data_IF_917903553968
#
_entry.id   IF_917903553968
#
_cell.length_a   1.000
_cell.length_b   1.000
_cell.length_c   1.000
_cell.angle_alpha   90.00
_cell.angle_beta   90.00
_cell.angle_gamma   90.00
#
_symmetry.space_group_name_H-M   'P 1'
#
loop_
_entity.id
_entity.type
_entity.pdbx_description
1 polymer ?
#
# COMPACT_ATOMS: atom_id res chain seq x y z
N UNK A 1 -19.18 9.39 -17.54
CA UNK A 1 -18.86 9.47 -15.94
C UNK A 1 -18.99 8.22 -15.80
N UNK A 2 -20.24 7.11 -15.74
CA UNK A 2 -20.51 5.91 -14.79
C UNK A 2 -19.30 4.85 -16.09
N UNK A 3 -19.52 5.43 -16.97
CA UNK A 3 -18.85 4.29 -18.15
C UNK A 3 -17.20 4.48 -18.10
N UNK A 4 -16.97 5.55 -17.86
CA UNK A 4 -15.23 5.75 -17.80
C UNK A 4 -14.80 5.33 -16.55
N UNK A 5 -15.29 5.53 -15.60
CA UNK A 5 -15.17 4.49 -14.09
C UNK A 5 -15.71 2.81 -14.40
N UNK A 6 -16.18 2.11 -14.51
CA UNK A 6 -16.74 0.94 -15.05
C UNK A 6 -15.23 0.67 -15.70
N UNK A 7 -14.88 1.41 -17.07
CA UNK A 7 -14.16 1.09 -18.05
C UNK A 7 -12.39 0.97 -17.52
N UNK A 8 -12.57 1.74 -16.73
CA UNK A 8 -10.56 2.01 -15.95
C UNK A 8 -10.32 1.12 -15.01
N UNK A 9 -11.70 0.88 -14.15
CA UNK A 9 -11.68 -0.51 -12.92
C UNK A 9 -11.55 -1.16 -13.48
N UNK A 10 -12.26 -2.12 -14.14
CA UNK A 10 -11.89 -2.98 -15.38
C UNK A 10 -10.56 -3.43 -15.86
N UNK A 11 -10.07 -2.16 -16.41
CA UNK A 11 -8.98 -2.51 -17.01
C UNK A 11 -8.08 -2.48 -16.18
N UNK A 12 -8.06 -2.06 -15.19
CA UNK A 12 -7.41 -1.78 -13.77
C UNK A 12 -7.13 -3.31 -12.83
N UNK A 13 -7.95 -4.14 -13.03
CA UNK A 13 -8.64 -5.18 -12.47
C UNK A 13 -8.01 -6.40 -13.75
N UNK A 14 -8.29 -6.08 -14.92
CA UNK A 14 -7.77 -7.11 -15.31
C UNK A 14 -6.48 -7.30 -15.84
N UNK A 15 -5.61 -5.69 -15.82
CA UNK A 15 -3.86 -5.71 -15.70
C UNK A 15 -4.01 -6.03 -14.71
N UNK A 16 -4.05 -6.36 -13.42
CA UNK A 16 -3.59 -6.38 -12.19
C UNK A 16 -4.00 -8.27 -11.95
N UNK A 17 -5.35 -8.70 -12.41
CA UNK A 17 -4.81 -10.14 -12.60
C UNK A 17 -4.07 -10.69 -12.95
N UNK A 18 -4.26 -10.13 -14.05
CA UNK A 18 -3.02 -10.78 -15.44
C UNK A 18 -1.73 -10.47 -14.79
N UNK A 19 -1.01 -9.68 -14.67
CA UNK A 19 -0.19 -10.02 -13.55
C UNK A 19 0.48 -10.96 -12.73
N UNK A 20 -0.57 -11.11 -11.60
CA UNK A 20 -0.77 -11.97 -10.61
C UNK A 20 -0.51 -13.41 -10.98
N UNK A 21 -0.96 -13.18 -12.27
CA UNK A 21 -1.15 -15.19 -12.68
C UNK A 21 -0.09 -15.45 -13.42
N UNK A 22 0.60 -14.13 -14.30
CA UNK A 22 1.93 -14.37 -14.74
C UNK A 22 2.87 -14.80 -13.57
N UNK A 23 2.72 -13.55 -12.26
CA UNK A 23 4.08 -14.12 -11.70
C UNK A 23 3.53 -14.97 -11.07
N UNK A 24 2.68 -15.98 -10.77
CA UNK A 24 2.13 -17.43 -10.42
C UNK A 24 2.63 -18.44 -11.23
N UNK A 25 2.00 -18.26 -12.35
CA UNK A 25 2.36 -19.09 -13.54
C UNK A 25 3.31 -19.28 -14.51
N UNK A 26 3.93 -18.09 -14.91
CA UNK A 26 5.17 -17.66 -15.55
C UNK A 26 6.04 -16.68 -14.82
N UNK A 27 6.44 -17.13 -13.75
CA UNK A 27 7.80 -16.25 -13.25
C UNK A 27 8.77 -15.87 -14.12
N UNK A 28 9.12 -15.08 -14.14
CA UNK A 28 10.04 -14.29 -15.07
C UNK A 28 11.11 -14.42 -14.73
N UNK A 29 12.48 -15.09 -15.93
CA UNK A 29 13.48 -15.69 -15.86
C UNK A 29 13.74 -17.18 -14.15
N UNK A 30 12.62 -17.85 -14.11
CA UNK A 30 11.92 -18.79 -13.02
C UNK A 30 12.61 -17.86 -11.90
N UNK A 31 12.12 -16.79 -11.31
CA UNK A 31 12.19 -16.04 -10.00
C UNK A 31 11.07 -14.96 -9.82
N UNK A 32 10.11 -15.65 -8.88
CA UNK A 32 8.93 -15.14 -8.48
C UNK A 32 8.64 -13.41 -8.00
N UNK A 33 7.31 -12.76 -8.32
CA UNK A 33 7.98 -11.40 -8.04
C UNK A 33 8.65 -10.37 -8.64
N UNK A 34 9.16 -10.76 -10.27
CA UNK A 34 9.60 -9.73 -10.90
C UNK A 34 8.50 -9.00 -11.44
N UNK A 35 7.47 -9.89 -11.83
CA UNK A 35 5.90 -9.03 -12.92
C UNK A 35 5.44 -7.86 -11.82
N UNK A 36 5.66 -8.07 -10.26
CA UNK A 36 5.02 -7.13 -9.83
C UNK A 36 5.81 -5.78 -9.20
N UNK A 37 7.33 -6.26 -9.75
CA UNK A 37 7.84 -4.75 -9.25
C UNK A 37 7.56 -3.37 -10.21
N UNK A 38 7.00 -3.25 -11.68
CA UNK A 38 6.66 -2.23 -12.04
C UNK A 38 5.22 -1.83 -11.36
N UNK A 39 4.41 -2.36 -11.90
CA UNK A 39 3.23 -1.90 -11.15
C UNK A 39 3.39 -1.86 -10.01
N UNK A 40 3.98 -1.78 -8.78
CA UNK A 40 3.99 -1.75 -7.15
C UNK A 40 4.94 -0.99 -7.12
N UNK A 41 6.47 0.27 -8.21
CA UNK A 41 6.79 0.96 -8.14
C UNK A 41 6.26 2.27 -8.76
N UNK A 42 4.95 1.90 -9.50
CA UNK A 42 4.08 2.77 -10.47
C UNK A 42 3.24 3.26 -9.55
N UNK A 43 2.48 2.61 -8.40
CA UNK A 43 1.71 2.73 -7.90
C UNK A 43 2.34 3.86 -6.80
N UNK A 44 3.49 3.21 -6.29
CA UNK A 44 4.49 4.20 -5.29
C UNK A 44 4.31 5.15 -5.41
N UNK A 45 5.30 5.56 -6.65
CA UNK A 45 5.77 6.62 -7.18
C UNK A 45 4.59 7.83 -7.46
N UNK A 46 3.39 6.70 -8.44
CA UNK A 46 2.36 7.65 -9.26
C UNK A 46 1.59 8.38 -7.35
N UNK A 47 1.28 7.56 -6.25
CA UNK A 47 1.07 8.07 -4.95
C UNK A 47 1.76 9.47 -4.74
N UNK A 48 3.30 8.72 -4.62
CA UNK A 48 3.97 9.67 -3.93
C UNK A 48 4.22 11.42 -4.90
N UNK A 49 4.13 11.44 -6.26
CA UNK A 49 3.93 12.36 -6.91
C UNK A 49 2.27 13.32 -6.98
N UNK A 50 0.92 12.63 -6.50
CA UNK A 50 0.06 13.27 -6.30
C UNK A 50 -0.13 13.53 -4.53
N UNK A 51 0.59 12.96 -3.59
CA UNK A 51 0.76 13.21 -2.43
C UNK A 51 1.51 14.99 -2.47
N UNK A 52 2.96 14.86 -3.12
CA UNK A 52 3.87 15.78 -3.34
C UNK A 52 2.81 17.30 -4.16
N UNK A 53 2.14 16.77 -5.17
CA UNK A 53 1.25 17.62 -5.96
C UNK A 53 0.78 18.72 -4.83
N UNK A 54 -0.30 17.71 -3.61
CA UNK A 54 -1.60 18.07 -2.86
C UNK A 54 -0.57 18.85 -2.01
N UNK A 55 0.48 18.43 -1.51
CA UNK A 55 1.13 19.07 -0.69
C UNK A 55 1.35 20.46 -1.09
N UNK A 56 2.11 20.82 -2.18
CA UNK A 56 2.36 22.45 -2.96
C UNK A 56 1.16 22.81 -3.19
N UNK A 57 0.05 22.02 -3.64
CA UNK A 57 -1.22 23.41 -3.93
C UNK A 57 -1.97 23.26 -2.53
N UNK A 58 -1.71 23.07 -1.43
CA UNK A 58 -1.69 23.77 0.35
C UNK A 58 -0.52 24.29 0.38
N UNK A 59 0.24 25.15 -0.29
CA UNK A 59 1.37 26.17 0.20
C UNK A 59 2.50 26.38 0.35
N UNK A 60 2.67 24.34 1.18
CA UNK A 60 3.83 24.04 1.91
C UNK A 60 5.32 23.87 0.57
N UNK A 61 5.73 24.12 1.37
CA UNK A 61 7.50 24.21 0.51
C UNK A 61 8.09 22.66 0.64
N UNK A 62 7.90 21.90 -0.60
CA UNK A 62 7.84 20.25 -0.59
C UNK A 62 9.45 20.01 -1.50
N UNK A 63 9.98 18.65 -1.08
CA UNK A 63 10.88 18.45 -1.41
C UNK A 63 10.70 17.25 -2.97
N UNK A 64 9.99 17.16 -3.58
CA UNK A 64 9.13 16.22 -4.09
C UNK A 64 10.09 15.25 -5.20
N UNK A 65 11.42 15.67 -5.34
CA UNK A 65 11.93 14.97 -5.97
C UNK A 65 12.99 14.05 -5.08
N UNK A 66 13.52 14.51 -3.83
CA UNK A 66 13.65 13.58 -2.48
C UNK A 66 13.17 12.83 -2.17
N UNK A 67 11.51 13.43 -1.89
CA UNK A 67 10.54 12.08 -1.84
C UNK A 67 10.48 11.08 -2.33
N UNK A 68 10.31 11.29 -3.78
CA UNK A 68 10.11 10.40 -5.24
C UNK A 68 11.47 9.09 -5.24
N UNK A 69 12.77 10.19 -5.02
CA UNK A 69 13.54 8.83 -5.04
C UNK A 69 13.87 8.27 -4.09
N UNK A 70 13.29 8.30 -2.78
CA UNK A 70 13.50 8.09 -1.15
C UNK A 70 12.34 6.74 -1.51
N UNK A 71 11.39 7.07 -2.29
CA UNK A 71 10.05 5.78 -2.21
C UNK A 71 10.93 4.81 -3.26
N UNK A 72 10.98 5.32 -4.47
CA UNK A 72 11.57 4.31 -5.09
C UNK A 72 13.04 3.42 -4.62
N UNK A 73 13.88 3.94 -3.63
CA UNK A 73 14.85 3.41 -2.92
C UNK A 73 14.03 2.27 -2.03
N UNK A 74 13.08 2.99 -1.11
CA UNK A 74 12.28 1.73 -0.78
C UNK A 74 11.38 0.68 -1.27
N UNK A 75 11.05 1.50 -2.08
CA UNK A 75 10.42 0.02 -2.71
C UNK A 75 11.41 -0.80 -3.49
N UNK A 76 12.19 -0.78 -4.04
CA UNK A 76 13.49 -1.22 -4.77
C UNK A 76 14.30 -2.25 -3.68
N UNK A 77 14.60 -1.55 -3.12
CA UNK A 77 15.43 -2.64 -1.89
C UNK A 77 15.00 -3.58 -1.41
N UNK A 78 13.43 -3.76 -1.00
CA UNK A 78 12.88 -5.15 -0.79
C UNK A 78 13.01 -5.99 -1.37
N UNK A 79 13.42 -5.99 -3.05
CA UNK A 79 13.48 -6.76 -4.44
C UNK A 79 14.81 -7.17 -4.31
N UNK A 80 15.93 -6.42 -3.43
CA UNK A 80 16.98 -6.79 -3.94
C UNK A 80 17.34 -8.76 -3.73
N UNK A 81 16.62 -9.35 -2.45
CA UNK A 81 16.73 -10.68 -2.47
C UNK A 81 16.21 -11.60 -3.99
N UNK A 82 15.49 -10.78 -4.93
CA UNK A 82 15.05 -11.18 -5.72
C UNK A 82 15.66 -11.11 -7.24
N UNK A 83 16.15 -9.62 -7.15
CA UNK A 83 17.03 -9.19 -7.83
C UNK A 83 18.64 -10.28 -7.92
N UNK A 84 19.18 -10.26 -6.56
CA UNK A 84 20.05 -11.59 -6.21
C UNK A 84 20.07 -12.91 -7.34
N UNK A 85 18.61 -13.51 -6.84
CA UNK A 85 18.31 -14.45 -7.98
C UNK A 85 18.17 -14.91 -9.44
N UNK A 86 17.91 -13.56 -9.61
CA UNK A 86 18.01 -13.16 -11.05
C UNK A 86 19.51 -13.69 -11.94
N UNK A 87 20.53 -13.15 -10.71
CA UNK A 87 21.83 -13.47 -11.15
C UNK A 87 21.99 -14.30 -10.95
N UNK A 88 21.57 -15.42 -10.83
CA UNK A 88 21.67 -16.92 -11.15
C UNK A 88 22.22 -17.47 -9.60
N UNK A 89 22.45 -16.66 -8.28
CA UNK A 89 22.82 -16.87 -6.83
C UNK A 89 21.29 -16.94 -6.11
N UNK A 90 21.41 -17.90 -5.13
CA UNK A 90 20.49 -17.95 -4.12
C UNK A 90 20.74 -16.85 -3.25
N UNK A 91 19.92 -16.27 -2.52
CA UNK A 91 19.87 -14.85 -1.39
C UNK A 91 20.65 -15.85 -0.03
N UNK A 92 21.80 -15.12 0.21
CA UNK A 92 22.23 -15.96 1.60
C UNK A 92 21.88 -15.72 2.37
N UNK A 93 20.70 -17.00 3.68
CA UNK A 93 20.02 -17.41 4.33
C UNK A 93 20.66 -16.64 5.79
N UNK A 94 21.92 -16.72 5.66
CA UNK A 94 22.65 -15.90 7.08
C UNK A 94 23.00 -14.67 6.87
N UNK A 95 22.31 -13.61 6.21
CA UNK A 95 22.49 -12.59 5.52
C UNK A 95 22.17 -11.74 6.62
N UNK A 96 22.80 -11.05 7.22
CA UNK A 96 22.88 -10.08 8.83
C UNK A 96 21.74 -9.10 8.57
N UNK A 97 21.64 -8.51 7.55
CA UNK A 97 20.55 -7.67 6.83
C UNK A 97 18.73 -8.33 6.97
N UNK A 98 19.26 -9.81 6.41
CA UNK A 98 17.86 -10.26 5.93
C UNK A 98 16.72 -9.54 5.22
N UNK A 99 15.62 -10.09 4.90
CA UNK A 99 14.75 -8.94 4.22
C UNK A 99 13.90 -7.88 4.76
N UNK A 100 13.72 -7.73 5.85
CA UNK A 100 13.32 -6.51 6.81
C UNK A 100 15.02 -5.68 7.13
N UNK A 101 16.17 -5.70 7.32
CA UNK A 101 17.51 -5.02 7.10
C UNK A 101 17.43 -4.17 5.86
N UNK A 102 17.04 -4.70 4.46
CA UNK A 102 17.06 -3.92 3.78
C UNK A 102 16.38 -2.67 3.55
N UNK A 103 14.98 -3.29 4.61
CA UNK A 103 13.70 -1.62 4.37
C UNK A 103 14.31 -0.96 5.43
N UNK A 104 15.14 -1.05 6.35
CA UNK A 104 15.72 -0.26 7.20
C UNK A 104 17.01 0.80 6.81
N UNK A 105 17.67 -0.20 5.97
CA UNK A 105 18.93 0.35 5.35
C UNK A 105 18.53 1.40 4.08
N UNK A 106 17.22 1.51 3.74
CA UNK A 106 16.64 1.96 2.47
C UNK A 106 15.84 2.85 2.99
N UNK A 107 15.36 3.36 3.95
CA UNK A 107 14.54 4.02 5.08
C UNK A 107 16.02 4.85 5.05
N UNK A 108 16.66 4.52 6.10
CA UNK A 108 18.27 5.62 6.27
C UNK A 108 18.74 6.22 5.16
N UNK A 109 18.59 5.15 4.11
CA UNK A 109 19.66 6.02 2.45
C UNK A 109 18.40 6.85 2.26
N UNK A 110 17.06 7.09 2.15
CA UNK A 110 16.19 7.89 1.59
C UNK A 110 15.99 9.02 2.54
N UNK A 111 16.43 9.02 3.73
CA UNK A 111 16.45 10.05 4.77
C UNK A 111 17.59 11.13 4.38
N UNK A 112 18.81 10.19 4.38
CA UNK A 112 19.85 11.14 4.16
C UNK A 112 20.11 11.76 2.58
N UNK A 113 19.23 10.80 1.63
CA UNK A 113 19.32 12.08 0.16
C UNK A 113 17.96 12.83 0.57
N UNK A 114 16.74 12.93 1.37
CA UNK A 114 16.47 14.36 1.45
C UNK A 114 17.15 15.28 2.20
N UNK A 115 18.25 14.74 3.55
CA UNK A 115 19.08 15.97 4.13
C UNK A 115 20.00 16.15 3.32
N UNK A 116 20.82 15.56 2.64
CA UNK A 116 22.15 15.87 1.85
C UNK A 116 21.32 16.97 0.88
N UNK A 117 20.41 16.83 -0.02
CA UNK A 117 19.22 17.83 -1.06
C UNK A 117 19.24 19.00 -0.45
N UNK A 118 18.93 18.92 0.70
CA UNK A 118 18.35 20.19 1.72
C UNK A 118 19.63 20.78 2.07
N UNK A 119 20.75 20.32 2.29
CA UNK A 119 21.97 20.53 2.58
C UNK A 119 22.74 21.27 1.15
N UNK A 120 23.23 20.50 0.12
CA UNK A 120 23.18 21.35 -1.51
C UNK A 120 22.67 22.60 -1.48
N UNK A 121 21.19 22.14 -1.20
CA UNK A 121 20.68 23.47 -2.08
C UNK A 121 20.13 25.09 -0.74
N UNK A 122 21.35 24.69 0.30
CA UNK A 122 21.16 25.92 1.14
C UNK A 122 21.22 27.31 0.90
N UNK A 123 20.39 28.14 1.32
CA UNK A 123 20.15 29.49 0.83
C UNK A 123 20.23 29.84 2.12
N UNK A 124 20.83 31.28 3.06
CA UNK A 124 20.58 31.54 3.85
C UNK A 124 19.29 32.81 3.38
N UNK A 125 18.91 33.28 2.41
CA UNK A 125 18.11 34.35 2.07
C UNK A 125 16.58 33.82 2.29
N UNK A 126 16.80 32.36 1.91
CA UNK A 126 15.45 31.75 2.02
C UNK A 126 15.54 30.48 3.27
N UNK A 127 15.21 31.54 4.84
CA UNK A 127 15.42 30.86 5.81
C UNK A 127 14.01 29.79 5.95
N UNK A 128 14.07 28.81 6.54
CA UNK A 128 13.02 27.91 6.97
C UNK A 128 12.58 27.06 5.98
N UNK A 129 12.76 27.19 4.83
CA UNK A 129 11.90 26.55 3.28
C UNK A 129 12.82 25.03 3.20
N UNK A 130 13.58 25.37 3.65
CA UNK A 130 14.81 23.70 3.61
C UNK A 130 14.61 22.88 4.87
N UNK A 131 13.87 23.43 5.63
CA UNK A 131 13.23 22.25 6.59
C UNK A 131 11.82 21.86 6.34
N UNK A 132 11.18 22.85 6.04
CA UNK A 132 9.60 22.69 5.61
C UNK A 132 9.91 21.22 4.25
N UNK A 133 10.79 21.31 3.70
CA UNK A 133 11.30 20.55 1.98
C UNK A 133 11.38 19.03 3.59
N UNK A 134 12.92 19.23 4.23
CA UNK A 134 12.86 17.75 4.53
C UNK A 134 11.89 17.47 4.91
N UNK A 135 10.83 18.23 5.71
CA UNK A 135 10.01 17.15 6.43
C UNK A 135 8.87 16.97 5.57
N UNK A 136 8.44 17.46 4.13
CA UNK A 136 7.47 16.77 3.20
C UNK A 136 8.23 16.10 2.43
N UNK A 137 9.20 16.22 2.54
CA UNK A 137 10.19 14.83 1.75
C UNK A 137 10.27 13.78 1.82
N UNK A 138 10.80 13.77 3.59
CA UNK A 138 10.25 12.83 4.47
C UNK A 138 9.15 12.22 4.97
N UNK A 139 7.67 12.99 5.44
CA UNK A 139 6.35 12.76 5.17
C UNK A 139 6.49 11.90 3.93
N UNK A 140 6.74 11.97 2.58
CA UNK A 140 6.36 11.42 1.22
C UNK A 140 6.90 10.09 1.41
N UNK A 141 7.93 9.93 2.54
CA UNK A 141 9.19 8.36 2.05
C UNK A 141 8.55 7.21 3.08
N UNK A 142 8.10 8.21 3.92
CA UNK A 142 7.26 7.64 5.30
C UNK A 142 6.32 7.10 4.90
N UNK A 143 5.57 7.58 4.80
CA UNK A 143 4.10 7.69 4.10
C UNK A 143 3.62 6.74 2.88
N UNK A 144 3.98 7.17 1.98
CA UNK A 144 3.89 6.03 1.06
C UNK A 144 5.52 4.91 0.86
N UNK A 145 6.56 5.45 1.08
CA UNK A 145 7.39 4.36 0.52
C UNK A 145 7.48 3.33 1.09
N UNK A 146 7.46 3.29 2.85
CA UNK A 146 7.61 2.31 3.93
C UNK A 146 6.29 1.49 3.44
N UNK A 147 4.79 2.21 3.25
CA UNK A 147 3.40 1.30 3.20
C UNK A 147 4.03 0.23 1.76
N UNK A 148 4.19 0.85 1.01
CA UNK A 148 4.73 -0.19 -0.27
C UNK A 148 5.86 -0.77 -0.06
N UNK A 149 7.01 -0.83 0.44
CA UNK A 149 8.58 -1.68 0.76
C UNK A 149 7.16 -3.22 1.33
N UNK A 150 6.43 -3.01 2.60
CA UNK A 150 5.79 -3.37 3.23
C UNK A 150 4.83 -4.23 2.21
N UNK A 151 4.43 -3.80 1.32
CA UNK A 151 3.46 -5.17 0.43
C UNK A 151 4.54 -6.05 -0.60
N UNK A 152 5.93 -5.47 -0.67
CA UNK A 152 6.47 -6.20 -1.14
C UNK A 152 7.41 -7.59 -0.12
N UNK A 153 7.32 -6.78 1.02
CA UNK A 153 7.50 -7.82 2.12
C UNK A 153 6.51 -8.80 2.34
N UNK A 154 4.84 -8.73 2.28
CA UNK A 154 4.00 -9.68 2.39
C UNK A 154 4.30 -10.94 0.94
N UNK A 155 4.72 -10.15 -0.44
CA UNK A 155 4.72 -11.11 -1.85
C UNK A 155 5.70 -11.84 -1.28
N UNK A 156 7.03 -11.62 -0.13
CA UNK A 156 7.87 -12.04 0.28
C UNK A 156 7.97 -13.24 1.25
N UNK A 157 6.97 -13.56 1.86
CA UNK A 157 6.69 -14.02 2.84
C UNK A 157 6.70 -15.66 2.52
N UNK A 158 7.32 -16.61 3.51
CA UNK A 158 7.31 -18.13 3.35
C UNK A 158 7.26 -18.80 1.61
N UNK A 159 6.53 -19.47 1.26
CA UNK A 159 6.86 -20.12 0.16
C UNK A 159 6.23 -18.78 -1.46
N UNK A 160 6.65 -18.67 -2.12
CA UNK A 160 6.40 -18.18 -3.55
C UNK A 160 4.86 -17.81 -3.97
N UNK A 161 4.09 -18.96 -3.80
CA UNK A 161 2.87 -19.44 -3.75
C UNK A 161 1.94 -18.73 -2.76
N UNK A 162 2.50 -18.67 -1.36
CA UNK A 162 1.91 -18.46 -0.21
C UNK A 162 2.31 -16.72 0.07
N UNK A 163 3.06 -16.37 -0.23
CA UNK A 163 3.58 -14.60 -0.34
C UNK A 163 2.31 -13.92 -1.19
N UNK A 164 2.32 -15.07 -2.36
CA UNK A 164 1.38 -14.33 -3.48
C UNK A 164 0.03 -14.02 -3.08
N UNK A 165 -0.48 -15.08 -2.55
CA UNK A 165 -1.72 -15.79 -1.86
C UNK A 165 -1.95 -14.71 -0.63
N UNK A 166 -1.15 -14.45 0.28
CA UNK A 166 -1.15 -13.26 1.20
C UNK A 166 -1.39 -11.81 0.71
N UNK A 167 -0.74 -11.50 -0.35
CA UNK A 167 -0.97 -10.41 -0.51
C UNK A 167 -2.17 -9.97 -1.49
N UNK A 168 -2.55 -11.15 -1.89
CA UNK A 168 -3.45 -10.94 -2.81
C UNK A 168 -4.96 -11.13 -1.57
N UNK A 169 -4.81 -11.57 -1.05
CA UNK A 169 -5.95 -11.76 0.57
C UNK A 169 -6.01 -10.53 0.94
N UNK A 170 -4.90 -9.69 1.29
CA UNK A 170 -4.49 -8.45 1.60
C UNK A 170 -5.46 -7.25 1.14
N UNK A 171 -5.24 -7.23 -0.20
CA UNK A 171 -5.94 -6.64 -1.19
C UNK A 171 -7.54 -6.99 -1.18
N UNK A 172 -7.72 -7.92 -1.39
CA UNK A 172 -9.14 -8.17 -1.44
C UNK A 172 -10.02 -8.38 -0.07
N UNK A 173 -9.17 -8.35 1.08
CA UNK A 173 -9.87 -8.00 2.27
C UNK A 173 -10.08 -6.54 2.42
N UNK A 174 -9.43 -5.82 2.22
CA UNK A 174 -8.69 -4.14 2.70
C UNK A 174 -9.97 -3.33 1.23
N UNK A 175 -9.89 -4.29 0.47
CA UNK A 175 -11.47 -3.90 -1.17
C UNK A 175 -12.41 -3.92 -1.04
N UNK A 176 -12.70 -5.43 0.19
CA UNK A 176 -14.17 -5.55 0.36
C UNK A 176 -14.52 -4.75 1.77
N UNK A 177 -13.76 -4.18 2.90
CA UNK A 177 -13.50 -3.44 3.83
C UNK A 177 -14.40 -1.97 3.14
N UNK A 178 -14.06 -1.29 2.19
CA UNK A 178 -14.54 -0.59 1.55
C UNK A 178 -15.97 -0.21 0.72
N UNK A 179 -15.81 -1.60 0.31
CA UNK A 179 -17.25 -1.89 -0.51
C UNK A 179 -18.07 -2.03 0.29
N UNK A 180 -18.27 -3.07 1.79
CA UNK A 180 -18.46 -3.09 2.83
C UNK A 180 -19.53 -1.85 3.64
N UNK A 181 -17.99 -1.05 3.84
CA UNK A 181 -18.55 0.14 4.11
C UNK A 181 -19.75 0.95 3.29
N UNK A 182 -19.22 1.50 2.11
CA UNK A 182 -19.66 2.11 0.80
C UNK A 182 -21.71 1.37 0.87
N UNK A 183 -21.63 0.30 0.71
CA UNK A 183 -22.82 -0.16 0.78
C UNK A 183 -23.83 0.15 1.91
N UNK A 184 -23.20 -0.34 3.37
CA UNK A 184 -24.27 -0.58 4.09
C UNK A 184 -24.27 0.78 4.67
N UNK A 185 -23.51 1.89 4.40
CA UNK A 185 -23.49 3.20 5.23
C UNK A 185 -24.40 3.92 4.06
N UNK A 186 -24.58 3.32 2.57
CA UNK A 186 -25.66 3.66 2.05
C UNK A 186 -27.06 3.58 2.25
N UNK A 187 -27.29 2.34 2.75
CA UNK A 187 -28.81 1.96 2.84
C UNK A 187 -29.03 1.77 3.87
N UNK A 188 -28.44 2.04 5.52
CA UNK A 188 -28.76 1.84 6.51
C UNK A 188 -28.01 2.70 7.71
N UNK A 189 -27.17 3.54 7.11
CA UNK A 189 -26.16 4.83 7.56
C UNK A 189 -27.14 6.08 8.02
N UNK A 190 -26.94 6.40 9.77
CA UNK A 190 -27.33 7.89 10.23
C UNK A 190 -26.60 8.14 10.92
N UNK A 191 -25.75 7.77 11.35
CA UNK A 191 -24.35 8.71 12.13
C UNK A 191 -23.11 8.75 11.65
N UNK A 192 -22.85 9.75 11.44
CA UNK A 192 -21.56 10.30 10.59
C UNK A 192 -20.73 10.46 11.43
N UNK A 193 -19.18 9.43 10.59
CA UNK A 193 -18.16 8.95 11.33
C UNK A 193 -17.32 10.44 11.65
N UNK A 194 -17.19 10.78 10.65
CA UNK A 194 -16.31 12.29 10.21
C UNK A 194 -17.00 13.45 9.47
N UNK A 195 -17.87 13.91 10.19
CA UNK A 195 -18.64 15.40 9.62
C UNK A 195 -17.54 16.00 8.59
N UNK A 196 -16.77 16.41 9.15
CA UNK A 196 -16.02 17.94 8.85
C UNK A 196 -15.03 16.58 7.64
N UNK A 197 -14.41 15.94 7.75
CA UNK A 197 -13.18 15.47 6.71
C UNK A 197 -13.69 14.86 5.75
N UNK A 198 -14.77 13.80 6.06
CA UNK A 198 -15.90 12.73 5.12
C UNK A 198 -17.00 13.11 5.41
N UNK A 199 -17.85 13.17 5.11
CA UNK A 199 -19.65 13.17 5.26
C UNK A 199 -20.19 12.40 4.42
N UNK A 200 -19.50 11.22 4.26
CA UNK A 200 -19.93 10.17 3.21
C UNK A 200 -19.79 8.92 3.96
N UNK A 201 -19.11 8.79 5.13
CA UNK A 201 -18.63 7.99 6.37
C UNK A 201 -19.61 7.94 7.66
N UNK A 202 -19.85 7.00 7.58
CA UNK A 202 -20.61 6.27 8.38
C UNK A 202 -20.01 5.05 9.77
N UNK A 203 -20.43 5.25 10.89
CA UNK A 203 -20.66 4.11 11.86
C UNK A 203 -21.04 3.20 11.14
N UNK A 204 -22.02 2.91 11.22
CA UNK A 204 -22.81 1.53 10.26
C UNK A 204 -22.17 1.17 9.24
N UNK A 205 -21.83 1.83 8.70
CA UNK A 205 -20.53 1.42 7.31
C UNK A 205 -19.78 1.00 7.62
N UNK A 206 -19.40 1.82 8.86
CA UNK A 206 -17.65 1.34 9.28
C UNK A 206 -17.90 -0.12 9.95
N UNK A 207 -18.90 -0.58 10.60
CA UNK A 207 -19.38 -1.67 11.43
C UNK A 207 -19.44 -3.05 10.13
N UNK A 208 -20.27 -2.12 8.99
CA UNK A 208 -20.48 -3.19 7.69
C UNK A 208 -19.46 -4.12 6.81
N UNK A 209 -18.58 -2.39 7.12
CA UNK A 209 -17.15 -2.54 6.55
C UNK A 209 -16.29 -4.06 7.29
N UNK A 210 -15.60 -3.99 8.23
CA UNK A 210 -15.29 -4.57 9.31
C UNK A 210 -16.22 -6.07 9.01
N UNK A 211 -17.36 -6.18 9.13
CA UNK A 211 -18.00 -7.54 8.92
C UNK A 211 -17.91 -8.08 7.50
N UNK A 212 -17.82 -7.28 6.17
CA UNK A 212 -17.72 -8.00 5.04
C UNK A 212 -16.00 -8.05 4.64
N UNK A 213 -14.95 -7.63 5.53
CA UNK A 213 -13.62 -7.84 5.33
C UNK A 213 -13.32 -9.10 6.20
N UNK A 214 -13.79 -9.65 7.75
CA UNK A 214 -13.54 -10.39 8.40
C UNK A 214 -14.00 -11.77 7.42
N UNK A 215 -15.08 -11.29 6.77
CA UNK A 215 -15.92 -12.93 5.90
C UNK A 215 -15.30 -12.68 4.74
N UNK A 216 -14.50 -12.04 4.07
CA UNK A 216 -12.98 -12.12 2.78
C UNK A 216 -12.41 -13.02 3.44
N UNK A 217 -11.49 -12.10 4.33
CA UNK A 217 -10.52 -12.46 4.90
C UNK A 217 -10.65 -14.10 5.45
N UNK A 218 -11.90 -14.53 6.36
CA UNK A 218 -12.26 -16.13 5.91
C UNK A 218 -12.18 -16.66 4.59
N UNK A 219 -12.53 -16.30 3.51
CA UNK A 219 -13.01 -17.36 2.27
C UNK A 219 -11.59 -17.09 1.96
N UNK A 220 -10.86 -16.11 1.91
CA UNK A 220 -9.03 -16.40 1.40
C UNK A 220 -8.32 -17.33 2.23
N UNK A 221 -8.52 -17.32 3.53
CA UNK A 221 -7.90 -18.53 4.53
C UNK A 221 -7.98 -19.60 4.40
N UNK A 222 -9.15 -19.82 3.74
CA UNK A 222 -9.89 -21.42 3.96
C UNK A 222 -9.85 -21.63 2.25
N UNK A 223 -10.01 -20.65 1.24
CA UNK A 223 -10.32 -21.04 0.13
C UNK A 223 -9.14 -20.59 -0.85
N UNK A 224 -8.50 -19.70 -0.65
CA UNK A 224 -7.98 -19.34 -1.90
C UNK A 224 -6.36 -19.20 -1.49
N UNK A 225 -5.93 -18.96 -0.59
CA UNK A 225 -4.70 -20.07 0.26
C UNK A 225 -4.25 -21.17 -0.08
N UNK A 226 -5.39 -22.39 0.48
CA UNK A 226 -5.22 -23.30 0.13
C UNK A 226 -4.65 -23.54 -0.76
N UNK A 227 -6.05 -22.99 -2.24
CA UNK A 227 -5.90 -23.32 -3.35
C UNK A 227 -4.63 -23.24 -3.91
N UNK A 228 -3.91 -21.67 -3.50
CA UNK A 228 -2.61 -21.20 -4.23
C UNK A 228 -1.68 -22.05 -3.84
N UNK A 229 -1.43 -22.50 -2.36
CA UNK A 229 -0.21 -23.17 -1.86
C UNK A 229 -0.63 -24.00 -1.01
N UNK A 230 0.12 -24.85 -0.43
CA UNK A 230 -0.20 -25.91 0.31
C UNK A 230 0.51 -25.17 1.78
N UNK A 231 -0.32 -24.84 2.89
CA UNK A 231 0.54 -24.48 4.36
C UNK A 231 0.28 -25.77 5.07
N UNK A 232 1.62 -25.42 5.83
CA UNK A 232 1.73 -27.00 6.40
C UNK A 232 0.43 -26.90 7.91
N UNK A 233 0.59 -25.53 8.26
CA UNK A 233 -0.34 -25.48 8.91
C UNK A 233 -1.82 -24.64 8.40
N UNK A 234 -3.30 -24.95 9.61
CA UNK A 234 -4.50 -24.22 8.65
C UNK A 234 -4.67 -22.86 9.52
N UNK A 235 -5.10 -22.08 8.63
CA UNK A 235 -5.10 -20.85 9.61
C UNK A 235 -5.94 -21.09 11.02
N UNK A 236 -4.91 -20.38 12.06
CA UNK A 236 -6.16 -20.64 13.54
C UNK A 236 -7.59 -19.36 13.21
N UNK A 237 -8.64 -20.07 14.30
CA UNK A 237 -10.05 -19.18 14.10
C UNK A 237 -9.80 -18.07 14.30
N UNK A 238 -8.85 -17.24 15.30
CA UNK A 238 -8.71 -15.85 15.55
C UNK A 238 -8.08 -15.49 14.05
N UNK A 239 -7.36 -15.96 13.11
CA UNK A 239 -6.32 -15.50 12.18
C UNK A 239 -7.29 -14.51 11.58
N UNK A 240 -8.88 -15.31 10.16
CA UNK A 240 -9.79 -14.56 9.53
C UNK A 240 -10.03 -13.28 10.64
N UNK A 241 -10.08 -13.52 11.69
CA UNK A 241 -10.82 -12.15 12.46
C UNK A 241 -9.95 -11.17 12.56
N UNK A 242 -9.26 -11.38 13.13
CA UNK A 242 -7.97 -9.86 13.28
C UNK A 242 -7.58 -9.67 12.64
N UNK A 243 -7.31 -10.09 11.23
CA UNK A 243 -6.43 -10.18 9.86
C UNK A 243 -7.54 -9.15 8.79
N UNK A 244 -9.02 -9.48 9.50
CA UNK A 244 -9.91 -8.70 8.51
C UNK A 244 -10.80 -7.60 9.42
N UNK A 245 -10.33 -7.60 10.60
CA UNK A 245 -10.74 -6.40 11.21
C UNK A 245 -9.78 -5.45 11.51
N UNK A 246 -8.18 -5.64 11.40
CA UNK A 246 -7.10 -4.73 11.08
C UNK A 246 -6.85 -4.19 10.15
N UNK A 247 -7.45 -5.43 8.64
CA UNK A 247 -6.98 -4.82 7.37
C UNK A 247 -8.44 -3.61 7.42
N UNK A 248 -9.79 -3.73 7.88
CA UNK A 248 -10.63 -2.92 7.91
C UNK A 248 -10.42 -1.66 8.39
N UNK A 249 -10.27 -1.46 9.68
CA UNK A 249 -9.87 -0.72 10.35
C UNK A 249 -8.87 0.54 10.36
N UNK A 250 -7.54 0.19 9.59
CA UNK A 250 -6.56 0.61 9.24
C UNK A 250 -6.81 0.81 7.61
N UNK A 251 -7.82 0.15 6.55
CA UNK A 251 -7.62 0.67 5.59
C UNK A 251 -8.55 2.19 5.85
N UNK A 252 -9.44 2.22 6.45
CA UNK A 252 -10.48 3.11 6.70
C UNK A 252 -9.43 4.73 7.05
N UNK A 253 -8.59 3.83 8.01
CA UNK A 253 -7.92 5.23 8.56
C UNK A 253 -6.86 5.88 7.60
N UNK A 254 -6.63 4.92 6.69
CA UNK A 254 -5.74 5.50 5.26
C UNK A 254 -6.18 6.18 4.96
N UNK A 255 -7.48 5.93 4.17
CA UNK A 255 -8.71 6.52 3.66
C UNK A 255 -9.05 8.10 4.23
N UNK A 256 -9.01 7.83 5.52
CA UNK A 256 -9.59 9.13 6.15
C UNK A 256 -8.01 10.28 6.49
N UNK A 257 -7.10 9.22 5.96
CA UNK A 257 -5.78 10.42 5.95
C UNK A 257 -5.39 10.83 4.94
N UNK A 258 -5.73 10.93 3.51
CA UNK A 258 -6.07 11.18 2.47
C UNK A 258 -7.15 12.07 2.50
N UNK A 259 -8.05 11.84 3.01
CA UNK A 259 -9.11 12.69 3.06
C UNK A 259 -8.94 14.15 3.40
N UNK A 260 -8.12 14.03 4.71
CA UNK A 260 -7.32 14.96 5.74
C UNK A 260 -6.34 16.27 4.52
N UNK A 261 -5.38 15.01 3.99
CA UNK A 261 -4.63 16.17 2.85
C UNK A 261 -5.07 16.43 1.67
N UNK A 262 -6.48 16.00 1.48
CA UNK A 262 -7.40 16.52 0.02
C UNK A 262 -7.87 17.62 0.35
N UNK A 263 -8.71 17.53 1.97
CA UNK A 263 -9.13 18.90 2.51
C UNK A 263 -8.38 19.91 2.91
N UNK A 264 -7.07 19.96 3.31
CA UNK A 264 -5.84 21.06 3.63
C UNK A 264 -5.38 21.30 2.16
N UNK A 265 -5.07 21.02 1.29
CA UNK A 265 -4.77 21.32 -0.44
C UNK A 265 -6.49 21.85 -0.95
N UNK A 266 -7.44 22.20 -0.53
CA UNK A 266 -8.66 22.43 -1.31
C UNK A 266 -9.15 21.73 -1.89
N UNK A 267 -9.01 20.45 -2.34
CA UNK A 267 -9.34 19.31 -3.17
C UNK A 267 -10.04 18.55 -2.96
N UNK A 268 -10.50 17.61 -4.01
CA UNK A 268 -11.75 16.80 -3.68
C UNK A 268 -11.19 15.03 -3.92
N UNK A 269 -10.18 15.23 -5.01
CA UNK A 269 -9.45 14.26 -5.60
C UNK A 269 -8.27 13.79 -5.72
N UNK A 270 -6.83 13.34 -5.25
CA UNK A 270 -5.77 12.94 -5.17
C UNK A 270 -5.20 13.45 -6.32
N UNK A 271 -5.87 13.06 -7.72
CA UNK A 271 -5.34 13.33 -9.28
C UNK A 271 -6.61 12.91 -10.24
N UNK A 272 -5.70 13.17 -11.62
CA UNK A 272 -7.05 12.69 -12.43
C UNK A 272 -6.42 11.91 -13.27
N UNK A 273 -5.41 10.87 -12.90
CA UNK A 273 -4.45 10.23 -13.37
C UNK A 273 -5.24 8.81 -14.11
N UNK A 274 -6.27 8.79 -13.33
CA UNK A 274 -6.97 7.03 -14.00
C UNK A 274 -8.71 8.08 -13.93
N UNK A 275 -8.82 7.59 -15.34
CA UNK A 275 -10.19 8.16 -15.73
C UNK A 275 -11.43 7.75 -15.18
N UNK A 276 -12.25 8.88 -14.18
CA UNK A 276 -12.98 8.25 -14.06
C UNK A 276 -12.80 7.86 -12.54
N UNK A 277 -12.00 7.38 -12.15
CA UNK A 277 -11.33 6.95 -10.54
C UNK A 277 -10.76 7.89 -9.87
N UNK A 278 -10.29 8.98 -10.28
CA UNK A 278 -9.21 10.03 -9.71
C UNK A 278 -8.30 9.66 -9.59
N UNK A 279 -7.06 9.92 -8.77
CA UNK A 279 -5.87 9.64 -8.48
C UNK A 279 -5.71 7.99 -8.36
N UNK A 280 -4.12 7.83 -8.65
CA UNK A 280 -3.40 6.80 -8.10
C UNK A 280 -3.72 6.66 -6.83
N UNK A 281 -3.39 7.63 -5.71
CA UNK A 281 -3.50 7.75 -3.97
C UNK A 281 -5.08 7.11 -4.29
N UNK A 282 -6.23 7.94 -4.70
CA UNK A 282 -7.55 7.41 -4.85
C UNK A 282 -7.70 5.78 -4.43
N UNK A 283 -6.91 5.22 -5.21
CA UNK A 283 -6.84 3.41 -5.28
C UNK A 283 -6.05 2.71 -4.34
N UNK A 284 -5.27 3.55 -3.61
CA UNK A 284 -4.04 2.91 -2.82
C UNK A 284 -4.35 3.50 -1.45
N UNK A 285 -5.14 4.12 -0.89
CA UNK A 285 -5.57 5.00 0.19
C UNK A 285 -5.43 4.54 1.09
N UNK A 286 -6.55 3.18 1.15
CA UNK A 286 -6.73 2.01 2.12
C UNK A 286 -5.29 0.94 2.53
N UNK A 287 -4.95 0.60 1.01
CA UNK A 287 -3.92 -0.22 0.84
C UNK A 287 -3.12 0.32 1.80
N UNK A 288 -2.40 1.45 1.95
CA UNK A 288 -1.12 2.42 2.46
C UNK A 288 -1.44 1.60 4.15
N UNK A 289 -2.53 2.58 4.46
CA UNK A 289 -2.97 2.21 5.71
C UNK A 289 -3.17 0.91 6.34
N UNK A 290 -3.17 -0.11 5.59
CA UNK A 290 -3.69 -1.31 6.06
C UNK A 290 -2.39 -2.34 6.17
N UNK A 291 -1.06 -1.97 4.95
CA UNK A 291 -0.23 -2.51 4.76
C UNK A 291 0.50 -3.01 5.95
N UNK A 292 0.81 -2.34 7.53
CA UNK A 292 1.71 -2.87 8.15
C UNK A 292 1.15 -3.32 9.27
N UNK A 293 -0.54 -3.45 9.69
CA UNK A 293 -1.08 -4.18 10.62
C UNK A 293 -1.22 -5.52 9.60
N UNK A 294 -1.52 -5.22 8.15
CA UNK A 294 -2.03 -6.67 7.47
C UNK A 294 -0.71 -7.28 7.86
N UNK A 295 0.67 -6.91 7.45
CA UNK A 295 1.93 -8.12 7.35
C UNK A 295 2.44 -8.33 9.04
N UNK A 296 1.59 -7.30 10.11
CA UNK A 296 1.84 -7.96 11.69
C UNK A 296 0.96 -9.09 12.20
N UNK A 297 -0.19 -8.97 11.13
CA UNK A 297 -1.33 -10.18 11.40
C UNK A 297 -0.79 -11.23 10.79
N UNK A 298 0.22 -11.17 9.53
CA UNK A 298 0.71 -12.68 9.10
C UNK A 298 1.63 -13.30 9.89
N UNK A 299 2.35 -12.32 10.12
CA UNK A 299 3.89 -12.75 11.17
C UNK A 299 3.68 -13.41 12.13
N UNK A 300 1.87 -13.03 13.02
CA UNK A 300 1.79 -13.47 13.96
C UNK A 300 0.92 -14.90 13.78
N UNK A 301 0.98 -15.38 12.31
CA UNK A 301 0.33 -16.71 12.04
C UNK A 301 -0.90 -16.70 11.95
N UNK A 302 -1.98 -15.30 11.48
CA UNK A 302 -3.21 -15.48 11.24
C UNK A 302 -3.75 -16.16 10.07
N UNK A 303 -2.72 -16.07 9.00
CA UNK A 303 -3.10 -17.30 7.99
C UNK A 303 -2.76 -18.51 7.90
N UNK A 304 -2.02 -19.42 9.07
CA UNK A 304 -0.92 -20.55 8.89
C UNK A 304 0.15 -19.84 8.17
N UNK A 305 0.83 -21.45 7.89
CA UNK A 305 2.25 -21.00 7.14
C UNK A 305 2.38 -22.19 6.72
#
# INVERSE_FOLDING_TARGET
MLRDRLFSASLLIVLLLTLLWLDHRYPLAGVPGVWLIGPLLLFALGTAMELARLLVASGRRVDAAGGLFGTAVLALAVYIPVFWSLCGEDYPQDCPLGRIGWVVVAAATALLIVYLRQLAAYDETRRGESLEKILSGTFIVAYVGLPFAILVLIRGMGQPSWGLAALISMIVVTKSADTGAYYTGKLIGRHKLVPHLSPGKTWEGALGGIGLAILASYLCFVGLIPAMASPQTPAPLWGPIVFGFVCALFGMVGDLSESLVKREAGAKDSGRTLPGLGGIWDVTDSLIGAAMPAWLALLAGAAGS
#
